data_IF_310408087201
#
_entry.id   IF_310408087201
#
_cell.length_a   1.000
_cell.length_b   1.000
_cell.length_c   1.000
_cell.angle_alpha   90.00
_cell.angle_beta   90.00
_cell.angle_gamma   90.00
#
_symmetry.space_group_name_H-M   'P 1'
#
loop_
_entity.id
_entity.type
_entity.pdbx_description
1 polymer ?
#
# COMPACT_ATOMS: atom_id res chain seq x y z
N UNK A 1 -9.80 40.86 -12.69
CA UNK A 1 -10.20 40.16 -11.40
C UNK A 1 -8.54 39.52 -11.92
N UNK A 2 -8.16 39.12 -11.31
CA UNK A 2 -6.67 37.96 -11.55
C UNK A 2 -7.21 36.53 -10.69
N UNK A 3 -7.00 35.55 -12.62
CA UNK A 3 -7.62 33.99 -12.19
C UNK A 3 -6.93 33.92 -10.77
N UNK A 4 -7.31 32.50 -9.91
CA UNK A 4 -7.00 31.36 -9.22
C UNK A 4 -5.40 31.25 -9.46
N UNK A 5 -4.99 31.24 -8.97
CA UNK A 5 -3.21 29.94 -9.69
C UNK A 5 -4.05 28.59 -9.75
N UNK A 6 -4.31 27.82 -10.78
CA UNK A 6 -4.55 27.26 -10.98
C UNK A 6 -3.31 26.14 -11.72
N UNK A 7 -3.24 24.80 -11.19
CA UNK A 7 -2.10 23.40 -11.72
C UNK A 7 -2.43 23.40 -12.89
N UNK A 8 -1.80 22.87 -13.67
CA UNK A 8 -1.83 22.41 -14.96
C UNK A 8 -2.27 21.17 -14.97
N UNK A 9 -3.12 20.13 -14.88
CA UNK A 9 -3.55 19.03 -15.10
C UNK A 9 -3.53 18.49 -16.31
N UNK A 10 -2.58 17.12 -16.91
CA UNK A 10 -2.27 16.46 -18.29
C UNK A 10 -3.11 15.37 -18.01
N UNK A 11 -3.07 14.48 -16.90
CA UNK A 11 -3.78 13.10 -16.70
C UNK A 11 -4.82 13.16 -16.02
N UNK A 12 -5.40 12.13 -15.92
CA UNK A 12 -6.83 11.75 -14.94
C UNK A 12 -6.62 10.38 -15.02
N UNK A 13 -7.31 10.03 -13.15
CA UNK A 13 -7.47 8.58 -12.88
C UNK A 13 -8.51 8.06 -13.67
N UNK A 14 -8.24 6.50 -14.00
CA UNK A 14 -9.07 5.74 -14.57
C UNK A 14 -9.94 5.49 -13.88
N UNK A 15 -11.65 5.31 -13.78
CA UNK A 15 -12.94 4.96 -13.76
C UNK A 15 -12.64 3.29 -13.42
N UNK A 16 -12.86 2.58 -12.31
CA UNK A 16 -12.67 1.49 -12.02
C UNK A 16 -14.23 1.19 -11.51
N UNK A 17 -15.74 0.34 -11.94
CA UNK A 17 -16.29 0.02 -10.89
C UNK A 17 -16.24 -1.58 -10.98
N UNK A 18 -16.70 -1.92 -9.25
CA UNK A 18 -16.37 -2.85 -8.43
C UNK A 18 -18.06 -3.64 -8.27
N UNK A 19 -17.54 -4.89 -8.25
CA UNK A 19 -19.39 -5.37 -8.07
C UNK A 19 -20.63 -6.08 -8.60
N UNK A 20 -20.87 -7.17 -8.16
CA UNK A 20 -22.11 -7.55 -8.91
C UNK A 20 -23.13 -6.59 -9.99
N UNK A 21 -23.45 -7.26 -11.15
CA UNK A 21 -24.97 -6.77 -11.79
C UNK A 21 -25.89 -6.27 -10.61
N UNK A 22 -26.12 -4.70 -10.65
CA UNK A 22 -27.25 -4.33 -9.81
C UNK A 22 -26.61 -3.89 -8.74
N UNK A 23 -25.39 -3.57 -8.37
CA UNK A 23 -24.38 -3.26 -6.73
C UNK A 23 -23.11 -2.78 -7.22
N UNK A 24 -23.27 -2.49 -8.69
CA UNK A 24 -22.10 -1.72 -8.43
C UNK A 24 -21.69 -0.47 -7.99
N UNK A 25 -20.24 -0.29 -7.48
CA UNK A 25 -19.67 1.24 -6.90
C UNK A 25 -18.74 1.42 -7.70
N UNK A 26 -18.70 2.76 -7.88
CA UNK A 26 -17.19 3.29 -9.36
C UNK A 26 -16.34 3.91 -8.27
N UNK A 27 -15.35 4.38 -8.36
CA UNK A 27 -14.24 4.77 -8.07
C UNK A 27 -13.15 5.70 -8.92
N UNK A 28 -12.80 6.88 -8.62
CA UNK A 28 -11.78 7.51 -9.65
C UNK A 28 -12.45 8.41 -10.31
N UNK A 29 -11.52 8.64 -11.52
CA UNK A 29 -12.25 9.65 -12.45
C UNK A 29 -11.81 11.18 -12.24
N UNK A 30 -10.83 11.29 -11.42
CA UNK A 30 -9.67 12.60 -11.20
C UNK A 30 -9.63 13.10 -12.14
N UNK A 31 -9.38 14.32 -12.30
CA UNK A 31 -8.85 14.77 -13.05
C UNK A 31 -7.67 16.33 -12.03
N UNK A 32 -8.35 16.35 -11.07
CA UNK A 32 -7.25 17.39 -9.93
C UNK A 32 -6.57 16.39 -9.07
N UNK A 33 -6.06 17.37 -8.27
CA UNK A 33 -6.01 16.60 -6.41
C UNK A 33 -7.40 16.33 -5.85
N UNK A 34 -7.16 15.79 -4.94
CA UNK A 34 -8.48 15.41 -4.38
C UNK A 34 -8.94 16.47 -3.30
N UNK A 35 -10.00 16.69 -3.38
CA UNK A 35 -10.84 17.51 -3.41
C UNK A 35 -10.61 19.38 -4.02
N UNK A 36 -9.74 19.19 -4.74
CA UNK A 36 -9.71 20.76 -5.27
C UNK A 36 -10.98 21.02 -6.75
N UNK A 37 -11.90 20.68 -5.92
CA UNK A 37 -13.36 21.03 -7.40
C UNK A 37 -13.26 22.17 -7.76
N UNK A 38 -12.08 22.86 -7.07
CA UNK A 38 -12.47 24.69 -8.06
C UNK A 38 -11.60 24.50 -9.32
N UNK A 39 -10.62 23.41 -9.64
CA UNK A 39 -9.68 23.38 -11.14
C UNK A 39 -9.51 21.99 -11.40
N UNK A 40 -10.64 20.98 -11.34
CA UNK A 40 -10.95 19.74 -11.54
C UNK A 40 -12.07 19.19 -11.64
N UNK A 41 -12.41 17.69 -11.98
CA UNK A 41 -13.57 17.15 -11.62
C UNK A 41 -13.34 16.09 -10.64
N UNK A 42 -14.00 15.41 -9.52
CA UNK A 42 -14.26 14.29 -8.67
C UNK A 42 -15.43 13.97 -9.13
N UNK A 43 -15.63 13.08 -10.08
CA UNK A 43 -17.01 12.49 -10.45
C UNK A 43 -17.82 11.50 -9.52
N UNK A 44 -16.67 10.39 -8.90
CA UNK A 44 -17.07 10.26 -7.61
C UNK A 44 -16.26 10.41 -6.42
N UNK A 45 -17.37 10.05 -5.29
CA UNK A 45 -17.01 10.52 -4.05
C UNK A 45 -15.87 9.46 -3.47
N UNK A 46 -14.74 9.56 -2.36
CA UNK A 46 -14.21 8.43 -2.04
C UNK A 46 -15.30 7.41 -1.34
N UNK A 47 -15.04 5.91 -1.50
CA UNK A 47 -16.04 5.05 -0.82
C UNK A 47 -15.46 4.28 0.55
N UNK A 48 -16.17 3.93 0.59
CA UNK A 48 -16.16 3.52 2.51
C UNK A 48 -16.39 1.80 2.91
N UNK A 49 -15.62 0.93 3.06
CA UNK A 49 -15.82 0.04 3.24
C UNK A 49 -15.61 -0.87 4.88
N UNK A 50 -16.24 -1.57 5.21
CA UNK A 50 -16.24 -1.84 6.48
C UNK A 50 -15.50 -3.42 6.72
N UNK A 51 -14.48 -3.54 7.79
CA UNK A 51 -13.95 -5.02 7.86
C UNK A 51 -14.37 -6.29 8.38
N UNK A 52 -14.74 -7.17 7.72
CA UNK A 52 -15.46 -8.49 8.46
C UNK A 52 -14.41 -9.57 8.66
N UNK A 53 -14.39 -9.97 9.50
CA UNK A 53 -13.21 -11.31 9.64
C UNK A 53 -13.91 -12.38 9.38
N UNK A 54 -13.52 -13.42 8.82
CA UNK A 54 -13.82 -14.84 8.62
C UNK A 54 -13.45 -15.33 9.54
N UNK A 55 -12.97 -15.84 10.70
CA UNK A 55 -13.18 -15.54 12.47
C UNK A 55 -13.45 -15.16 13.25
N UNK A 56 -14.01 -15.62 14.46
CA UNK A 56 -13.98 -14.81 15.57
C UNK A 56 -12.82 -13.90 16.07
N UNK A 57 -12.29 -12.59 16.35
CA UNK A 57 -11.16 -12.27 16.56
C UNK A 57 -10.87 -12.69 18.06
N UNK A 58 -9.96 -12.63 18.42
CA UNK A 58 -9.09 -13.05 19.75
C UNK A 58 -8.20 -11.60 20.58
N UNK A 59 -8.05 -10.85 19.73
CA UNK A 59 -6.60 -9.82 20.29
C UNK A 59 -7.75 -8.45 19.94
N UNK A 60 -8.26 -8.18 19.69
CA UNK A 60 -9.01 -7.03 19.68
C UNK A 60 -9.45 -6.39 20.63
N UNK A 61 -9.61 -4.92 20.60
CA UNK A 61 -9.68 -3.88 21.34
C UNK A 61 -10.83 -3.67 21.83
N UNK A 62 -11.37 -4.29 23.09
CA UNK A 62 -13.20 -4.13 23.93
C UNK A 62 -13.80 -3.51 22.39
N UNK A 63 -13.39 -1.98 22.37
CA UNK A 63 -13.91 -0.87 21.94
C UNK A 63 -13.96 -1.21 19.79
N UNK A 64 -12.92 -2.21 19.76
CA UNK A 64 -13.56 -2.36 18.17
C UNK A 64 -14.60 -3.96 17.88
N UNK A 65 -14.61 -4.56 18.84
CA UNK A 65 -15.55 -5.86 19.00
C UNK A 65 -17.32 -5.23 19.61
N UNK A 66 -17.54 -4.31 20.50
CA UNK A 66 -18.57 -3.72 20.76
C UNK A 66 -19.56 -3.86 19.77
N UNK A 67 -19.50 -2.88 18.48
CA UNK A 67 -20.18 -2.79 17.58
C UNK A 67 -20.67 -4.37 16.97
N UNK A 68 -20.60 -5.32 17.07
CA UNK A 68 -20.58 -6.72 16.40
C UNK A 68 -20.98 -7.29 17.67
N UNK A 69 -20.90 -7.74 18.81
CA UNK A 69 -20.93 -8.69 19.59
C UNK A 69 -21.89 -9.77 19.44
N UNK A 70 -22.54 -9.49 18.72
CA UNK A 70 -23.89 -10.33 18.29
C UNK A 70 -23.61 -11.20 16.94
N UNK A 71 -22.67 -10.43 15.80
CA UNK A 71 -22.71 -11.25 14.63
C UNK A 71 -20.93 -11.56 14.70
N UNK A 72 -19.86 -11.30 15.44
CA UNK A 72 -18.41 -11.63 15.77
C UNK A 72 -18.45 -13.52 15.10
N UNK A 73 -19.29 -14.40 14.99
CA UNK A 73 -19.30 -15.48 14.64
C UNK A 73 -19.32 -16.28 13.51
N UNK A 74 -20.14 -14.90 12.97
CA UNK A 74 -20.67 -15.27 11.66
C UNK A 74 -20.96 -14.04 10.59
N UNK A 75 -19.29 -14.40 9.58
CA UNK A 75 -19.32 -13.05 8.52
C UNK A 75 -20.32 -13.07 7.54
N UNK A 76 -21.36 -13.96 7.45
CA UNK A 76 -22.31 -13.34 6.44
C UNK A 76 -23.35 -12.38 7.55
N UNK A 77 -23.72 -13.10 8.57
CA UNK A 77 -24.19 -11.49 9.71
C UNK A 77 -23.57 -10.55 9.79
N UNK A 78 -22.19 -10.31 10.08
CA UNK A 78 -21.47 -9.07 10.07
C UNK A 78 -21.32 -8.60 9.03
N UNK A 79 -21.23 -9.32 7.66
CA UNK A 79 -21.57 -8.25 6.64
C UNK A 79 -22.67 -7.81 6.06
N UNK A 80 -23.73 -8.30 6.50
CA UNK A 80 -24.97 -7.53 6.54
C UNK A 80 -25.00 -6.39 7.25
N UNK A 81 -24.61 -6.74 8.53
CA UNK A 81 -24.68 -5.92 9.66
C UNK A 81 -23.49 -4.28 9.33
N UNK A 82 -22.66 -4.79 9.07
CA UNK A 82 -21.79 -3.46 8.30
C UNK A 82 -22.50 -3.19 7.16
N UNK A 83 -23.56 -3.88 6.00
CA UNK A 83 -24.23 -2.76 4.91
C UNK A 83 -25.31 -1.97 6.32
N UNK A 84 -26.02 -2.83 7.17
CA UNK A 84 -27.00 -1.69 7.78
C UNK A 84 -26.44 -0.19 8.26
N UNK A 85 -24.88 -0.33 8.83
CA UNK A 85 -23.96 0.55 8.96
C UNK A 85 -23.43 1.52 8.03
N UNK A 86 -23.95 1.16 6.91
CA UNK A 86 -23.70 2.40 5.51
C UNK A 86 -22.35 2.24 5.03
N UNK A 87 -21.95 1.15 5.30
CA UNK A 87 -20.80 0.74 3.88
C UNK A 87 -20.91 0.22 2.87
N UNK A 88 -20.08 1.72 1.94
CA UNK A 88 -20.48 1.29 0.30
C UNK A 88 -20.16 -0.08 -0.10
N UNK A 89 -19.25 -0.93 0.75
CA UNK A 89 -18.47 -2.35 0.35
C UNK A 89 -18.04 -2.97 1.56
N UNK A 90 -17.98 -3.91 1.82
CA UNK A 90 -17.41 -4.82 2.33
C UNK A 90 -15.88 -5.34 2.20
N UNK A 91 -15.14 -5.34 3.22
CA UNK A 91 -13.64 -6.28 3.08
C UNK A 91 -14.13 -7.22 4.09
N UNK A 92 -13.46 -8.57 3.15
CA UNK A 92 -13.29 -9.69 4.07
C UNK A 92 -12.37 -9.80 4.16
N UNK A 93 -11.80 -10.04 5.37
CA UNK A 93 -10.16 -10.48 5.58
C UNK A 93 -10.18 -12.00 6.15
N UNK A 94 -10.05 -12.74 5.57
CA UNK A 94 -9.41 -13.99 5.56
C UNK A 94 -8.65 -14.94 6.47
N UNK A 95 -8.42 -13.90 7.97
CA UNK A 95 -7.25 -14.04 9.09
C UNK A 95 -7.20 -15.26 9.19
N UNK A 96 -8.18 -16.43 9.40
CA UNK A 96 -8.08 -17.30 9.50
C UNK A 96 -7.41 -18.64 8.71
N UNK A 97 -6.86 -17.86 7.58
CA UNK A 97 -5.99 -18.40 6.64
C UNK A 97 -4.62 -18.46 6.99
N UNK A 98 -4.39 -17.54 7.64
CA UNK A 98 -2.89 -17.39 8.70
C UNK A 98 -2.10 -18.37 8.54
N UNK A 99 -1.16 -19.42 8.11
CA UNK A 99 0.04 -19.90 8.61
C UNK A 99 0.53 -20.18 9.70
N UNK A 100 0.28 -19.26 10.49
CA UNK A 100 1.09 -19.22 11.92
C UNK A 100 -0.30 -19.03 13.10
N UNK A 101 -1.50 -18.94 12.21
CA UNK A 101 -2.51 -19.06 13.09
C UNK A 101 -3.40 -20.12 13.12
N UNK A 102 -5.00 -20.69 12.40
CA UNK A 102 -6.09 -21.39 12.50
C UNK A 102 -5.17 -22.32 11.22
N UNK A 103 -4.44 -21.38 10.08
CA UNK A 103 -4.38 -21.96 8.86
C UNK A 103 -5.23 -22.27 7.74
N UNK A 104 -6.57 -21.99 8.08
CA UNK A 104 -7.04 -22.48 7.48
C UNK A 104 -7.34 -22.55 6.20
N UNK A 105 -7.89 -24.05 5.70
CA UNK A 105 -7.33 -24.19 3.76
C UNK A 105 -8.29 -23.17 2.58
N UNK A 106 -7.67 -23.16 1.54
CA UNK A 106 -8.34 -22.41 0.71
C UNK A 106 -10.09 -22.29 0.50
N UNK A 107 -10.25 -23.44 0.03
CA UNK A 107 -11.47 -23.63 0.70
C UNK A 107 -12.39 -23.57 1.41
N UNK A 108 -11.52 -23.42 2.59
CA UNK A 108 -12.53 -22.54 3.37
C UNK A 108 -12.66 -21.24 3.11
N UNK A 109 -11.85 -20.16 2.80
CA UNK A 109 -11.71 -19.03 2.57
C UNK A 109 -12.79 -19.05 0.89
N UNK A 110 -12.99 -20.16 0.15
CA UNK A 110 -13.51 -20.34 -1.41
C UNK A 110 -14.85 -19.97 -1.00
N UNK A 111 -15.37 -20.62 -0.25
CA UNK A 111 -16.41 -21.03 0.69
C UNK A 111 -17.05 -19.83 1.42
N UNK A 112 -16.45 -18.67 2.20
CA UNK A 112 -17.26 -18.06 3.17
C UNK A 112 -17.09 -16.66 2.15
N UNK A 113 -15.95 -16.85 1.81
CA UNK A 113 -15.74 -15.33 0.33
C UNK A 113 -17.47 -15.24 -0.56
N UNK A 114 -17.87 -16.99 -1.07
CA UNK A 114 -18.79 -16.98 -1.92
C UNK A 114 -20.03 -16.50 -1.23
N UNK A 115 -20.27 -17.32 -0.16
CA UNK A 115 -21.47 -17.00 1.06
C UNK A 115 -21.48 -15.52 1.25
N UNK A 116 -20.36 -14.79 1.57
CA UNK A 116 -20.56 -13.35 1.59
C UNK A 116 -21.38 -12.63 1.15
N UNK A 117 -20.34 -12.26 -0.67
CA UNK A 117 -20.65 -12.18 -1.57
C UNK A 117 -22.48 -12.21 -2.85
N UNK A 118 -22.30 -13.77 -2.00
CA UNK A 118 -23.73 -13.58 -2.60
C UNK A 118 -25.50 -12.95 -1.28
N UNK A 119 -24.99 -12.80 -0.32
CA UNK A 119 -25.28 -12.31 1.08
C UNK A 119 -25.58 -11.27 0.97
N UNK A 120 -24.62 -10.29 0.52
CA UNK A 120 -24.54 -9.04 0.53
C UNK A 120 -25.36 -8.29 -0.50
N UNK A 121 -25.88 -6.88 -0.69
CA UNK A 121 -26.12 -5.77 -1.93
C UNK A 121 -25.42 -4.65 -2.32
N UNK A 122 -23.81 -5.31 -1.99
CA UNK A 122 -22.70 -4.15 -2.27
C UNK A 122 -21.13 -4.71 -2.63
N UNK A 123 -20.50 -4.30 -3.14
CA UNK A 123 -19.28 -4.97 -3.75
C UNK A 123 -18.55 -5.56 -2.60
N UNK A 124 -17.51 -6.69 -2.81
CA UNK A 124 -16.93 -7.55 -1.55
C UNK A 124 -15.44 -7.18 -2.23
N UNK A 125 -14.19 -7.03 -1.24
CA UNK A 125 -13.29 -6.83 -1.50
C UNK A 125 -13.01 -8.21 -0.40
N UNK A 126 -11.93 -8.81 -0.65
CA UNK A 126 -12.12 -10.23 -0.47
C UNK A 126 -10.04 -9.88 -0.10
N UNK A 127 -9.34 -9.79 1.31
CA UNK A 127 -8.08 -9.22 1.69
C UNK A 127 -7.29 -10.59 2.03
N UNK A 128 -6.12 -11.20 2.08
CA UNK A 128 -5.23 -12.29 2.21
C UNK A 128 -4.81 -11.78 3.48
N UNK A 129 -3.87 -12.55 3.88
CA UNK A 129 -3.05 -12.33 4.91
C UNK A 129 -1.65 -12.25 4.84
N UNK A 130 -0.12 -11.87 5.93
CA UNK A 130 1.09 -11.87 5.05
C UNK A 130 1.82 -12.25 4.51
N UNK A 131 1.63 -13.95 4.54
CA UNK A 131 2.01 -14.58 3.57
C UNK A 131 1.67 -15.00 2.24
N UNK A 132 2.40 -14.55 1.12
CA UNK A 132 2.21 -14.44 0.00
C UNK A 132 2.09 -15.76 -0.72
N UNK A 133 2.87 -16.84 -0.40
CA UNK A 133 2.30 -17.93 -0.57
C UNK A 133 0.76 -18.46 -0.60
N UNK A 134 0.29 -18.35 0.69
CA UNK A 134 -0.68 -18.12 1.11
C UNK A 134 -1.76 -17.72 1.05
N UNK A 135 -1.76 -16.48 0.43
CA UNK A 135 -2.93 -15.46 -0.51
C UNK A 135 -2.35 -16.22 -1.62
N UNK A 136 -1.61 -17.11 -2.12
CA UNK A 136 -1.41 -16.81 -3.93
C UNK A 136 -2.57 -18.41 -4.39
N UNK A 137 -2.68 -19.48 -3.05
CA UNK A 137 -3.88 -20.51 -3.20
C UNK A 137 -5.21 -20.21 -2.66
N UNK A 138 -4.66 -19.22 -1.83
CA UNK A 138 -6.18 -19.08 -0.92
C UNK A 138 -7.30 -17.93 -2.06
N UNK A 139 -6.22 -16.70 -2.77
CA UNK A 139 -7.05 -15.34 -3.60
C UNK A 139 -7.50 -16.62 -5.24
N UNK A 140 -6.61 -17.18 -5.26
CA UNK A 140 -7.25 -18.67 -6.94
C UNK A 140 -8.66 -19.13 -6.50
N UNK A 141 -8.71 -19.25 -4.94
CA UNK A 141 -9.48 -20.32 -5.09
C UNK A 141 -10.99 -19.48 -4.66
N UNK A 142 -10.70 -18.23 -4.50
CA UNK A 142 -11.51 -16.74 -3.90
C UNK A 142 -12.43 -17.05 -5.51
N UNK A 143 -11.46 -16.73 -6.52
CA UNK A 143 -11.70 -16.11 -7.84
C UNK A 143 -12.09 -16.80 -8.10
N UNK A 144 -12.13 -18.29 -8.46
CA UNK A 144 -12.26 -19.17 -9.53
C UNK A 144 -14.32 -19.06 -8.41
N UNK A 145 -14.13 -19.55 -7.23
CA UNK A 145 -15.49 -20.02 -6.45
C UNK A 145 -16.60 -18.48 -6.68
N UNK A 146 -16.23 -17.05 -6.78
CA UNK A 146 -16.99 -15.87 -6.99
C UNK A 146 -16.44 -15.34 -8.16
N UNK A 147 -16.53 -16.33 -9.61
CA UNK A 147 -16.60 -16.18 -10.71
C UNK A 147 -17.92 -14.83 -11.35
N UNK A 148 -17.83 -14.04 -11.70
CA UNK A 148 -19.40 -13.05 -11.43
C UNK A 148 -19.41 -12.53 -10.78
N UNK A 149 -19.03 -12.13 -9.83
CA UNK A 149 -19.11 -11.38 -8.88
C UNK A 149 -18.01 -9.65 -8.89
N UNK A 150 -17.17 -9.75 -10.19
CA UNK A 150 -16.22 -8.54 -10.04
C UNK A 150 -15.53 -8.12 -8.79
N UNK A 151 -15.29 -9.31 -7.75
CA UNK A 151 -14.54 -9.00 -6.58
C UNK A 151 -13.25 -7.92 -6.41
N UNK A 152 -12.76 -7.06 -5.23
CA UNK A 152 -11.69 -6.84 -5.47
C UNK A 152 -10.07 -7.93 -4.77
N UNK A 153 -9.54 -8.11 -5.16
CA UNK A 153 -8.47 -9.25 -4.47
C UNK A 153 -7.39 -8.74 -4.04
N UNK A 154 -6.73 -9.07 -2.84
CA UNK A 154 -5.72 -7.80 -2.45
C UNK A 154 -5.23 -8.77 -1.29
N UNK A 155 -4.03 -8.91 -0.53
CA UNK A 155 -2.99 -8.12 -1.43
C UNK A 155 -2.28 -8.60 -2.85
N UNK A 156 -1.76 -8.24 -3.93
CA UNK A 156 -0.96 -8.81 -4.81
C UNK A 156 -0.09 -8.10 -5.29
N UNK A 157 1.12 -8.41 -4.55
CA UNK A 157 2.53 -7.87 -4.59
C UNK A 157 2.92 -8.65 -5.60
N UNK A 158 4.70 -8.45 -6.32
CA UNK A 158 5.48 -9.02 -6.78
C UNK A 158 5.76 -10.39 -6.85
N UNK A 159 5.34 -11.08 -5.51
CA UNK A 159 5.37 -12.11 -5.33
C UNK A 159 5.07 -13.09 -6.13
N UNK A 160 3.70 -12.35 -6.21
CA UNK A 160 2.27 -13.45 -6.10
C UNK A 160 1.73 -13.11 -7.89
N UNK A 161 1.85 -11.86 -7.92
CA UNK A 161 0.81 -11.07 -9.36
C UNK A 161 0.75 -12.12 -10.55
N UNK A 162 1.67 -12.96 -10.68
CA UNK A 162 1.36 -14.05 -11.78
C UNK A 162 0.10 -14.67 -11.95
N UNK A 163 0.51 -15.60 -10.75
CA UNK A 163 -0.54 -16.45 -10.28
C UNK A 163 -2.13 -15.74 -9.97
N UNK A 164 -1.96 -14.88 -9.19
CA UNK A 164 -3.63 -14.33 -8.51
C UNK A 164 -4.10 -13.14 -10.42
N UNK A 165 -2.98 -12.84 -10.29
CA UNK A 165 -3.47 -12.07 -12.12
C UNK A 165 -4.11 -12.61 -13.10
N UNK A 166 -3.01 -13.63 -13.22
CA UNK A 166 -4.09 -14.67 -14.27
C UNK A 166 -5.47 -15.43 -13.45
N UNK A 167 -5.64 -15.54 -12.36
CA UNK A 167 -6.68 -15.97 -11.97
C UNK A 167 -8.07 -14.56 -12.11
N UNK A 168 -7.58 -13.32 -11.80
CA UNK A 168 -8.09 -11.82 -11.57
C UNK A 168 -8.80 -11.80 -13.19
N UNK A 169 -7.63 -12.44 -14.35
CA UNK A 169 -8.33 -12.21 -15.66
C UNK A 169 -8.98 -13.16 -15.95
N UNK A 170 -8.68 -14.54 -15.38
CA UNK A 170 -10.03 -15.88 -15.91
C UNK A 170 -11.42 -15.10 -15.18
N UNK A 171 -11.61 -14.63 -14.42
CA UNK A 171 -12.52 -14.98 -13.56
C UNK A 171 -13.10 -13.47 -13.49
N UNK A 172 -12.35 -12.28 -14.14
CA UNK A 172 -12.93 -10.94 -13.98
C UNK A 172 -13.00 -10.41 -13.04
N UNK A 173 -12.08 -10.24 -12.05
CA UNK A 173 -12.05 -9.76 -10.86
C UNK A 173 -10.82 -8.53 -10.96
N UNK A 174 -11.27 -7.60 -9.98
CA UNK A 174 -10.25 -6.20 -9.87
C UNK A 174 -8.61 -7.16 -8.56
N UNK A 175 -7.53 -6.34 -9.24
CA UNK A 175 -6.49 -6.72 -7.85
C UNK A 175 -6.27 -5.40 -7.02
N UNK A 176 -6.48 -5.27 -6.05
CA UNK A 176 -4.96 -4.07 -5.20
C UNK A 176 -3.81 -4.11 -4.95
N UNK A 177 -3.21 -4.24 -5.93
CA UNK A 177 -1.82 -4.11 -6.09
C UNK A 177 -0.92 -3.60 -4.83
N UNK A 178 -0.19 -4.12 -4.35
CA UNK A 178 0.38 -3.95 -3.26
C UNK A 178 1.57 -3.58 -3.25
N UNK A 179 2.24 -2.44 -2.73
CA UNK A 179 3.63 -2.19 -2.90
C UNK A 179 3.84 -1.91 -1.77
N UNK A 180 5.05 -2.01 -1.27
CA UNK A 180 6.09 -1.31 0.30
C UNK A 180 5.94 -0.03 0.07
N UNK A 181 5.57 1.20 0.09
CA UNK A 181 5.79 2.80 0.61
C UNK A 181 6.88 3.40 -0.62
N UNK A 182 6.33 3.13 -1.27
CA UNK A 182 7.78 2.84 -2.67
C UNK A 182 6.81 3.19 -4.04
N UNK A 183 7.08 4.56 -4.89
CA UNK A 183 6.70 5.09 -6.30
C UNK A 183 7.09 4.24 -7.39
N UNK A 184 8.37 3.80 -7.68
CA UNK A 184 8.83 2.98 -8.42
C UNK A 184 8.38 1.74 -8.30
N UNK A 185 7.97 1.11 -6.93
CA UNK A 185 8.02 -0.08 -6.46
C UNK A 185 6.77 -0.47 -7.22
N UNK A 186 5.31 0.47 -6.95
CA UNK A 186 3.93 0.71 -7.19
C UNK A 186 3.98 0.59 -8.56
N UNK A 187 4.76 1.25 -9.53
CA UNK A 187 4.83 1.90 -11.21
C UNK A 187 5.33 0.15 -11.59
N UNK A 188 6.43 -0.30 -10.84
CA UNK A 188 7.01 -1.85 -11.56
C UNK A 188 5.74 -2.49 -11.22
N UNK A 189 5.38 -2.82 -10.16
CA UNK A 189 4.23 -3.65 -10.10
C UNK A 189 2.71 -3.71 -11.63
N UNK A 190 2.40 -2.25 -11.59
CA UNK A 190 1.07 -2.10 -12.02
C UNK A 190 1.66 -2.12 -13.97
N UNK A 191 3.01 -2.17 -14.23
CA UNK A 191 4.05 -2.73 -15.29
C UNK A 191 4.02 -4.30 -15.55
N UNK A 192 4.07 -5.24 -14.44
CA UNK A 192 3.96 -6.59 -14.16
C UNK A 192 2.73 -6.79 -14.72
N UNK A 193 1.80 -5.98 -14.14
CA UNK A 193 0.24 -6.98 -14.47
C UNK A 193 -0.44 -6.32 -15.71
N UNK A 194 -0.05 -5.02 -16.02
CA UNK A 194 -0.44 -5.19 -17.29
C UNK A 194 0.32 -5.89 -18.39
N UNK A 195 1.63 -5.88 -17.97
CA UNK A 195 2.56 -7.07 -19.09
C UNK A 195 1.51 -8.60 -19.19
N UNK A 196 1.32 -8.97 -17.90
CA UNK A 196 0.16 -9.93 -17.72
C UNK A 196 -0.58 -10.36 -18.30
N UNK A 197 -1.39 -9.01 -18.65
CA UNK A 197 -3.20 -8.98 -19.42
C UNK A 197 -3.68 -8.24 -18.59
N UNK A 198 -3.74 -7.91 -17.42
CA UNK A 198 -4.84 -7.54 -16.48
C UNK A 198 -5.15 -6.22 -17.45
N UNK A 199 -6.68 -6.01 -17.50
CA UNK A 199 -6.97 -5.32 -17.73
C UNK A 199 -6.84 -3.47 -17.18
N UNK A 200 -6.91 -2.79 -17.31
CA UNK A 200 -6.60 -0.99 -16.78
C UNK A 200 -7.51 -0.72 -16.26
N UNK A 201 -8.71 -1.27 -16.70
CA UNK A 201 -9.89 -0.88 -15.57
C UNK A 201 -9.97 -1.95 -14.36
N UNK A 202 -8.87 -2.77 -13.94
CA UNK A 202 -9.11 -3.97 -12.58
C UNK A 202 -8.04 -3.55 -12.05
N UNK A 203 -7.34 -2.53 -11.53
CA UNK A 203 -6.07 -2.75 -10.75
C UNK A 203 -6.54 -1.66 -10.28
N UNK A 204 -6.38 -1.49 -8.68
CA UNK A 204 -6.00 -0.71 -7.68
C UNK A 204 -4.81 -0.37 -6.79
N UNK A 205 -4.19 1.02 -6.54
CA UNK A 205 -3.30 1.02 -6.40
C UNK A 205 -3.16 0.65 -5.13
N UNK A 206 -2.33 -0.29 -4.18
CA UNK A 206 -2.32 -0.43 -2.76
C UNK A 206 -0.68 0.18 -2.30
N UNK A 207 -0.45 1.35 -1.66
CA UNK A 207 0.75 1.94 -1.76
C UNK A 207 1.51 1.31 0.03
N UNK A 208 0.47 0.57 0.59
CA UNK A 208 0.38 0.19 1.75
C UNK A 208 0.56 1.45 2.79
N UNK A 209 -0.17 1.11 3.41
CA UNK A 209 -0.81 2.05 4.82
C UNK A 209 -0.27 2.24 5.97
N UNK A 210 -0.07 2.97 6.12
CA UNK A 210 0.54 2.97 7.86
C UNK A 210 -0.53 3.74 8.98
N UNK A 211 -0.22 3.82 10.36
CA UNK A 211 -1.75 4.24 10.89
C UNK A 211 -0.54 5.84 11.76
N UNK A 212 -1.28 6.51 11.58
CA UNK A 212 -0.92 8.11 12.82
C UNK A 212 -0.31 7.39 13.73
N UNK A 213 1.31 8.23 13.76
CA UNK A 213 2.27 7.68 14.93
C UNK A 213 2.98 6.71 14.33
N UNK A 214 2.19 5.45 13.16
CA UNK A 214 3.40 4.28 12.92
C UNK A 214 3.65 4.45 11.02
N UNK A 215 3.83 5.30 10.52
CA UNK A 215 4.66 5.69 9.40
C UNK A 215 3.65 5.93 8.29
N UNK A 216 2.60 6.70 8.74
CA UNK A 216 1.86 7.39 8.19
C UNK A 216 2.25 8.50 7.26
N UNK A 217 2.86 9.47 7.80
CA UNK A 217 3.86 10.56 6.96
C UNK A 217 4.43 9.93 5.73
N UNK A 218 5.09 8.54 5.59
CA UNK A 218 6.06 8.31 4.73
C UNK A 218 4.60 7.89 3.79
N UNK A 219 3.56 7.09 3.83
CA UNK A 219 2.48 6.66 3.20
C UNK A 219 1.89 7.90 2.47
N UNK A 220 1.88 9.22 3.24
CA UNK A 220 0.90 10.03 2.86
C UNK A 220 1.97 10.52 1.46
N UNK A 221 3.20 10.77 1.82
CA UNK A 221 4.26 11.30 0.95
C UNK A 221 4.03 10.81 -0.71
N UNK A 222 4.29 9.57 -0.23
CA UNK A 222 3.96 8.42 -1.21
C UNK A 222 2.77 8.76 -2.41
N UNK A 223 1.84 8.19 -1.59
CA UNK A 223 0.23 8.24 -2.25
C UNK A 223 0.07 10.04 -3.20
N UNK A 224 0.56 11.10 -2.29
CA UNK A 224 0.77 13.09 -3.19
C UNK A 224 1.91 12.25 -4.65
N UNK A 225 2.99 11.76 -4.00
CA UNK A 225 4.06 11.27 -5.27
C UNK A 225 3.03 10.59 -6.38
N UNK A 226 2.37 9.80 -5.97
CA UNK A 226 1.70 8.86 -6.77
C UNK A 226 0.45 9.84 -7.91
N UNK A 227 -0.48 10.58 -6.98
CA UNK A 227 -1.60 11.47 -7.45
C UNK A 227 -0.47 12.71 -8.26
N UNK A 228 0.61 13.04 -8.07
CA UNK A 228 1.32 13.89 -8.73
C UNK A 228 2.03 13.68 -10.22
N UNK A 229 2.26 12.15 -10.00
CA UNK A 229 3.19 11.71 -11.58
C UNK A 229 1.39 11.35 -12.20
N UNK A 230 0.48 10.81 -11.81
CA UNK A 230 -0.70 10.47 -12.17
C UNK A 230 -1.36 11.98 -13.05
N UNK A 231 -1.51 12.89 -12.17
CA UNK A 231 -2.38 13.92 -12.87
C UNK A 231 -1.70 14.96 -13.43
N UNK A 232 -0.14 15.10 -13.08
CA UNK A 232 0.50 16.18 -13.83
C UNK A 232 1.42 15.97 -14.95
N UNK A 233 2.06 14.78 -14.56
CA UNK A 233 2.79 14.17 -15.80
C UNK A 233 2.52 13.46 -16.32
N UNK A 234 1.27 12.91 -16.25
CA UNK A 234 0.22 11.70 -17.10
C UNK A 234 1.19 10.91 -17.28
N UNK A 235 1.64 10.05 -15.88
CA UNK A 235 2.05 8.96 -15.77
C UNK A 235 0.81 7.51 -16.11
N UNK A 236 0.91 6.77 -17.08
CA UNK A 236 -0.44 6.19 -17.31
C UNK A 236 -0.37 5.15 -16.06
N UNK A 237 0.73 4.43 -15.96
CA UNK A 237 1.31 3.48 -15.01
C UNK A 237 0.97 3.70 -13.79
N UNK A 238 0.23 5.09 -13.43
CA UNK A 238 0.25 5.45 -11.52
C UNK A 238 -1.22 6.27 -11.59
N UNK A 239 -1.86 6.14 -13.33
CA UNK A 239 -3.65 6.79 -13.00
C UNK A 239 -4.29 5.45 -12.21
N UNK A 240 -4.34 4.74 -11.80
CA UNK A 240 -5.07 4.12 -11.17
C UNK A 240 -5.36 4.40 -9.76
N UNK A 241 -6.90 4.19 -9.63
CA UNK A 241 -7.29 4.47 -8.37
C UNK A 241 -6.54 3.98 -6.91
N UNK A 242 -6.72 4.40 -5.75
CA UNK A 242 -5.97 4.40 -4.73
C UNK A 242 -6.84 3.88 -3.58
N UNK A 243 -6.49 2.55 -3.40
CA UNK A 243 -7.50 1.46 -1.71
C UNK A 243 -6.12 1.67 -0.42
N UNK A 244 -6.22 1.91 0.12
CA UNK A 244 -5.94 1.94 1.78
C UNK A 244 -5.97 0.82 2.68
N UNK A 245 -5.83 0.43 2.70
CA UNK A 245 -6.46 -1.10 4.37
C UNK A 245 -5.68 -0.03 5.73
N UNK A 246 -6.67 0.46 6.25
CA UNK A 246 -6.79 0.97 7.51
C UNK A 246 -6.77 0.52 8.63
N UNK A 247 -7.66 -0.02 8.78
CA UNK A 247 -8.51 -1.38 10.02
C UNK A 247 -7.74 -1.71 10.51
N UNK A 248 -6.79 -2.53 10.01
CA UNK A 248 -5.61 -3.36 10.55
C UNK A 248 -4.22 -2.54 11.59
N UNK A 249 -4.24 -1.77 10.10
CA UNK A 249 -3.10 -0.67 10.38
C UNK A 249 -3.04 0.02 12.35
N UNK A 250 -4.53 0.42 12.35
CA UNK A 250 -4.82 1.43 13.35
C UNK A 250 -5.17 0.89 14.59
N UNK A 251 -5.83 -0.12 14.51
CA UNK A 251 -6.44 -1.46 15.99
C UNK A 251 -5.52 -2.55 15.92
N UNK A 252 -4.29 -2.49 15.16
CA UNK A 252 -3.04 -3.34 15.88
C UNK A 252 -2.20 -2.59 16.77
N UNK A 253 -2.09 -1.45 16.72
CA UNK A 253 -1.31 -0.05 17.64
C UNK A 253 -1.49 -0.56 18.77
N UNK A 254 -0.52 0.04 19.82
CA UNK A 254 -0.57 -0.13 21.25
C UNK A 254 -1.84 0.59 21.65
N UNK A 255 -1.80 1.97 21.14
CA UNK A 255 -2.25 3.04 21.84
C UNK A 255 -4.13 2.83 21.40
N UNK A 256 -4.01 2.06 20.44
CA UNK A 256 -5.85 1.55 20.05
C UNK A 256 -6.32 0.33 21.26
N UNK A 257 -5.37 -0.79 21.73
CA UNK A 257 -5.47 -1.71 22.62
C UNK A 257 -5.35 -1.26 24.06
N UNK A 258 -4.44 -0.52 24.40
CA UNK A 258 -4.66 0.39 25.89
C UNK A 258 -5.48 0.48 26.45
N UNK A 259 -5.87 0.20 27.54
CA UNK A 259 -7.42 0.67 28.33
C UNK A 259 -7.08 1.59 29.21
N UNK A 260 -8.10 2.69 29.19
CA UNK A 260 -7.96 3.78 30.28
C UNK A 260 -7.05 3.62 31.67
N UNK A 261 -7.27 2.14 32.33
CA UNK A 261 -6.75 1.82 33.17
C UNK A 261 -5.48 1.81 33.20
N UNK A 262 -4.98 1.49 32.24
CA UNK A 262 -3.61 0.84 32.12
C UNK A 262 -2.92 2.30 31.98
N UNK A 263 -3.43 3.13 31.33
CA UNK A 263 -2.78 4.41 30.86
C UNK A 263 -3.17 5.63 30.90
N UNK A 264 -3.83 5.81 32.10
CA UNK A 264 -5.06 7.40 31.96
C UNK A 264 -4.92 8.72 31.40
N UNK A 265 -3.02 9.15 31.09
CA UNK A 265 -2.98 10.07 30.29
C UNK A 265 -3.35 10.01 28.96
N UNK A 266 -3.69 9.00 28.20
CA UNK A 266 -4.32 9.01 26.81
C UNK A 266 -5.82 9.00 26.93
N UNK A 267 -6.47 9.41 27.88
CA UNK A 267 -8.00 9.51 28.13
C UNK A 267 -8.87 8.07 27.69
N UNK A 268 -9.86 8.35 27.29
CA UNK A 268 -10.71 7.16 27.19
C UNK A 268 -10.58 6.41 26.20
N UNK A 269 -10.28 5.16 25.75
CA UNK A 269 -10.22 4.04 24.95
C UNK A 269 -10.75 4.51 23.63
N UNK A 270 -12.23 4.11 23.56
CA UNK A 270 -13.14 4.15 22.49
C UNK A 270 -12.98 5.43 22.00
N UNK A 271 -12.91 6.32 22.98
CA UNK A 271 -12.75 7.98 21.58
C UNK A 271 -11.80 7.70 20.97
N UNK A 272 -10.17 7.37 21.86
CA UNK A 272 -9.22 7.42 21.23
C UNK A 272 -8.66 6.74 19.98
N UNK A 273 -9.42 5.25 20.29
CA UNK A 273 -9.22 4.04 18.71
C UNK A 273 -10.21 5.02 17.80
N UNK A 274 -11.58 5.31 17.88
CA UNK A 274 -12.21 6.07 17.07
C UNK A 274 -11.46 7.08 15.99
N UNK A 275 -10.63 7.50 17.33
CA UNK A 275 -9.98 9.18 16.24
C UNK A 275 -8.68 8.70 15.63
N UNK A 276 -7.74 7.52 16.22
CA UNK A 276 -7.25 7.05 15.44
C UNK A 276 -7.29 6.75 14.31
N UNK A 277 -8.23 6.31 14.18
CA UNK A 277 -8.42 5.12 13.26
C UNK A 277 -9.18 6.90 12.11
N UNK A 278 -10.15 7.75 12.35
CA UNK A 278 -10.12 9.01 11.91
C UNK A 278 -9.24 9.85 11.10
N UNK A 279 -8.62 10.04 12.31
CA UNK A 279 -6.89 10.53 11.54
C UNK A 279 -6.60 10.19 10.67
N UNK A 280 -6.19 9.00 10.48
CA UNK A 280 -5.87 8.11 9.64
C UNK A 280 -6.76 8.42 8.20
N UNK A 281 -7.63 7.75 8.35
CA UNK A 281 -8.47 7.89 7.35
C UNK A 281 -8.55 9.45 6.88
N UNK A 282 -8.78 10.51 7.46
CA UNK A 282 -8.56 11.74 6.85
C UNK A 282 -7.21 12.16 6.07
N UNK A 283 -6.11 11.45 6.88
CA UNK A 283 -4.58 12.42 5.75
C UNK A 283 -4.52 11.34 4.92
N UNK A 284 -5.39 10.01 4.66
CA UNK A 284 -5.62 9.08 3.49
C UNK A 284 -6.08 9.85 2.52
N UNK A 285 -7.41 10.06 2.55
CA UNK A 285 -8.59 10.64 1.78
C UNK A 285 -7.78 12.11 1.35
N UNK A 286 -6.86 13.26 1.97
CA UNK A 286 -6.42 13.89 1.50
C UNK A 286 -5.08 13.83 0.83
N UNK A 287 -4.26 12.72 0.94
CA UNK A 287 -3.60 12.47 0.21
C UNK A 287 -3.89 11.92 -1.09
N UNK A 288 -4.99 11.18 -1.23
CA UNK A 288 -5.49 10.89 -2.68
C UNK A 288 -5.98 8.99 -2.39
N UNK A 289 -6.72 9.08 -1.63
CA UNK A 289 -7.34 7.55 -1.24
C UNK A 289 -8.86 8.27 -1.97
N UNK A 290 -9.42 6.91 -2.68
CA UNK A 290 -10.32 6.95 -3.61
C UNK A 290 -10.91 5.48 -2.70
N UNK A 291 -10.45 4.68 -2.09
CA UNK A 291 -11.46 3.61 -1.32
C UNK A 291 -10.78 3.46 0.02
N UNK A 292 -11.50 3.47 1.38
CA UNK A 292 -10.82 3.03 2.29
C UNK A 292 -11.22 1.53 3.43
N UNK A 293 -10.60 1.24 4.12
CA UNK A 293 -11.02 0.08 4.69
C UNK A 293 -10.72 0.04 6.17
N UNK A 294 -12.31 0.68 6.69
CA UNK A 294 -12.24 0.73 7.64
C UNK A 294 -12.87 -0.32 9.08
N UNK A 295 -12.79 -0.41 10.23
CA UNK A 295 -13.31 -1.21 11.02
C UNK A 295 -14.38 -0.40 12.53
N UNK A 296 -14.04 0.75 12.41
CA UNK A 296 -14.96 1.22 13.35
C UNK A 296 -16.94 1.72 12.89
N UNK A 297 -18.25 1.34 12.93
CA UNK A 297 -18.41 1.81 12.35
C UNK A 297 -18.83 3.51 12.69
N UNK A 298 -18.97 4.18 13.72
CA UNK A 298 -18.65 5.51 13.91
C UNK A 298 -16.96 6.12 13.12
N UNK A 299 -16.55 5.58 13.27
CA UNK A 299 -15.36 6.07 12.21
C UNK A 299 -15.67 6.07 10.95
N UNK A 300 -16.48 5.17 10.18
CA UNK A 300 -17.07 5.22 8.92
C UNK A 300 -18.22 6.68 8.68
N UNK A 301 -19.35 6.73 9.94
CA UNK A 301 -20.15 8.21 10.21
C UNK A 301 -19.43 9.19 10.06
N UNK A 302 -18.05 9.60 11.25
CA UNK A 302 -17.37 10.46 11.01
C UNK A 302 -16.94 11.15 9.95
N UNK A 303 -16.31 9.76 9.26
CA UNK A 303 -15.61 10.35 7.61
C UNK A 303 -16.78 10.58 6.59
N UNK A 304 -17.93 9.96 6.73
CA UNK A 304 -18.99 9.99 5.73
C UNK A 304 -19.66 11.91 5.76
N UNK A 305 -19.59 11.96 6.59
CA UNK A 305 -20.38 13.48 7.24
C UNK A 305 -19.01 14.14 6.29
N UNK A 306 -17.57 14.10 7.34
CA UNK A 306 -16.71 15.11 6.22
C UNK A 306 -16.57 14.92 4.83
N UNK A 307 -16.71 13.70 3.98
CA UNK A 307 -16.74 13.77 2.75
C UNK A 307 -18.01 14.31 2.10
N UNK A 308 -19.32 14.95 2.90
CA UNK A 308 -20.36 14.99 2.30
C UNK A 308 -19.98 16.77 2.55
N UNK A 309 -19.47 17.17 3.62
CA UNK A 309 -19.51 18.43 3.99
C UNK A 309 -18.28 19.01 2.62
N UNK A 310 -17.21 18.18 2.38
CA UNK A 310 -15.70 18.76 1.76
C UNK A 310 -16.15 18.83 0.02
N UNK A 311 -17.20 17.45 -0.58
CA UNK A 311 -17.76 17.46 -2.09
C UNK A 311 -18.66 18.71 -2.13
N UNK A 312 -19.20 19.39 -1.77
CA UNK A 312 -19.76 20.34 -2.11
C UNK A 312 -19.33 21.40 -3.01
N UNK A 313 -19.88 21.94 -3.84
CA UNK A 313 -18.90 22.56 -5.15
C UNK A 313 -19.00 23.85 -4.24
N UNK A 314 -17.51 23.99 -5.04
CA UNK A 314 -16.70 25.12 -4.10
C UNK A 314 -16.48 26.06 -5.54
N UNK A 315 -17.07 26.61 -5.85
CA UNK A 315 -16.99 28.53 -6.34
C UNK A 315 -16.65 29.65 -5.57
N UNK A 316 -16.34 30.43 -5.99
CA UNK A 316 -15.94 31.61 -5.39
C UNK A 316 -17.46 32.43 -4.74
N UNK A 317 -18.30 31.99 -5.88
CA UNK A 317 -20.01 32.56 -4.86
C UNK A 317 -20.54 31.72 -4.33
N UNK A 318 -19.99 30.27 -3.79
CA UNK A 318 -20.82 29.08 -2.87
C UNK A 318 -19.87 29.65 -2.01
N UNK A 319 -18.36 29.98 -1.77
CA UNK A 319 -17.74 30.49 -0.61
C UNK A 319 -17.49 31.90 -0.10
N UNK A 320 -18.76 32.33 -1.00
CA UNK A 320 -19.12 33.70 0.49
C UNK A 320 -17.21 35.06 0.47
N UNK A 321 -16.55 34.79 -0.41
CA UNK A 321 -15.25 35.41 -0.22
C UNK A 321 -15.07 36.72 -1.08
N UNK A 322 -15.29 37.15 -0.27
CA UNK A 322 -15.26 38.96 -0.62
C UNK A 322 -13.81 38.92 -1.17
N UNK A 323 -13.54 38.79 -2.41
CA UNK A 323 -12.23 39.11 -3.13
C UNK A 323 -11.96 40.61 -2.93
N UNK A 324 -12.73 41.88 -2.49
CA UNK A 324 -11.96 43.20 -2.42
C UNK A 324 -10.91 43.57 -1.84
N UNK A 325 -10.78 42.68 -0.79
CA UNK A 325 -9.41 42.47 -0.32
C UNK A 325 -8.28 41.75 -0.65
N UNK A 326 -8.22 41.10 -1.59
CA UNK A 326 -7.15 40.81 -2.59
C UNK A 326 -6.49 42.22 -3.54
N UNK A 327 -5.57 42.83 -2.75
CA UNK A 327 -4.52 44.00 -3.39
C UNK A 327 -3.97 43.55 -4.86
N UNK A 328 -3.90 44.07 -5.56
CA UNK A 328 -3.34 44.02 -6.94
C UNK A 328 -2.09 44.42 -6.30
N UNK A 329 -1.70 44.59 -5.72
CA UNK A 329 0.19 45.05 -5.54
C UNK A 329 0.53 44.26 -7.46
N UNK A 330 0.65 45.21 -8.17
CA UNK A 330 1.62 45.40 -9.14
C UNK A 330 3.18 45.06 -8.74
N UNK A 331 3.36 43.92 -8.97
CA UNK A 331 5.00 43.49 -8.35
C UNK A 331 5.78 44.89 -9.11
N UNK A 332 6.39 45.58 -8.45
CA UNK A 332 6.94 46.74 -8.81
C UNK A 332 7.98 46.76 -9.96
N UNK A 333 8.29 47.14 -10.76
CA UNK A 333 9.37 46.83 -12.23
C UNK A 333 10.50 46.59 -11.69
N UNK A 334 11.48 45.55 -12.10
CA UNK A 334 12.99 45.61 -11.62
C UNK A 334 13.72 46.53 -12.46
N UNK A 335 14.18 47.53 -11.45
CA UNK A 335 14.69 48.50 -12.39
C UNK A 335 16.46 47.84 -12.36
N UNK A 336 16.86 47.75 -13.65
CA UNK A 336 18.67 46.95 -13.62
C UNK A 336 19.45 48.30 -13.19
N UNK A 337 20.05 48.62 -12.24
CA UNK A 337 21.31 49.64 -12.21
C UNK A 337 22.56 48.82 -11.91
N UNK A 338 23.14 48.62 -13.11
CA UNK A 338 24.24 48.60 -12.91
C UNK A 338 25.37 49.68 -12.78
N UNK A 339 26.71 49.18 -12.48
CA UNK A 339 28.11 50.34 -12.11
C UNK A 339 27.99 50.70 -10.55
N UNK A 340 28.92 50.63 -10.15
CA UNK A 340 30.52 50.93 -9.95
C UNK A 340 31.13 50.32 -8.95
N UNK A 341 32.15 49.62 -8.97
CA UNK A 341 33.10 49.39 -7.62
C UNK A 341 33.99 50.23 -6.78
N UNK A 342 34.53 50.38 -5.69
CA UNK A 342 35.61 49.50 -5.83
C UNK A 342 35.67 49.19 -3.41
N UNK A 343 36.34 48.49 -3.25
CA UNK A 343 37.41 47.86 -2.90
C UNK A 343 37.99 48.18 -1.49
N UNK A 344 38.05 46.48 -0.91
CA UNK A 344 39.38 46.30 0.03
C UNK A 344 39.66 44.47 -0.25
N UNK A 345 40.53 44.20 0.14
CA UNK A 345 41.05 42.82 -0.17
C UNK A 345 42.36 43.24 0.72
N UNK A 346 42.41 42.19 1.68
CA UNK A 346 43.67 40.97 1.29
C UNK A 346 42.97 39.44 1.83
N UNK A 347 43.30 38.15 1.14
CA UNK A 347 43.02 36.80 1.54
C UNK A 347 44.68 36.48 2.19
N UNK A 348 44.48 35.32 3.07
CA UNK A 348 44.68 33.90 2.60
C UNK A 348 43.63 32.79 3.38
N UNK A 349 43.14 31.80 2.95
CA UNK A 349 43.45 30.86 1.96
C UNK A 349 42.36 28.94 2.16
N UNK A 350 41.67 28.75 1.39
CA UNK A 350 41.61 27.93 1.54
C UNK A 350 41.80 26.74 0.44
N UNK A 351 42.19 25.59 1.32
CA UNK A 351 42.49 24.42 0.86
C UNK A 351 41.51 23.75 -0.01
N UNK A 352 41.84 23.16 -1.53
CA UNK A 352 40.77 22.31 -1.69
C UNK A 352 40.82 20.48 -0.89
N UNK A 353 39.23 20.53 -1.15
CA UNK A 353 39.24 19.12 -1.26
C UNK A 353 37.88 18.46 -2.95
N UNK A 354 38.67 17.51 -3.16
CA UNK A 354 38.60 17.37 -4.61
C UNK A 354 36.71 16.60 -5.28
N UNK A 355 36.30 17.29 -6.34
CA UNK A 355 35.51 16.88 -7.28
C UNK A 355 35.11 15.13 -7.08
N UNK A 356 34.16 14.40 -7.19
CA UNK A 356 34.05 13.13 -7.42
C UNK A 356 32.73 13.59 -8.28
N UNK A 357 33.18 12.39 -9.43
CA UNK A 357 33.01 12.49 -10.69
C UNK A 357 31.28 11.84 -11.23
N UNK A 358 30.53 12.77 -11.93
CA UNK A 358 29.34 12.13 -12.70
C UNK A 358 29.26 11.06 -13.96
N UNK A 359 29.20 9.78 -13.63
CA UNK A 359 28.90 9.01 -14.71
C UNK A 359 28.43 10.00 -15.79
N UNK A 360 28.02 9.32 -17.04
CA UNK A 360 27.73 9.86 -18.29
C UNK A 360 27.34 8.81 -19.58
N UNK A 361 26.53 8.85 -20.26
CA UNK A 361 25.61 7.74 -21.04
C UNK A 361 26.34 6.66 -21.52
N UNK A 362 25.82 5.32 -21.24
CA UNK A 362 25.95 4.23 -22.72
C UNK A 362 26.37 4.54 -24.06
N UNK A 363 27.26 4.08 -24.28
CA UNK A 363 27.88 4.21 -25.80
C UNK A 363 27.01 1.94 -26.28
N UNK A 364 26.45 2.49 -27.78
CA UNK A 364 26.66 1.01 -28.32
C UNK A 364 28.01 0.99 -29.19
N UNK A 365 27.69 -0.23 -29.38
CA UNK A 365 28.75 -1.52 -29.66
C UNK A 365 28.15 -2.02 -31.09
N UNK A 366 28.90 -2.81 -32.09
CA UNK A 366 28.40 -2.11 -33.25
C UNK A 366 27.79 -3.60 -34.04
N UNK A 367 27.10 -3.43 -34.95
CA UNK A 367 26.31 -4.67 -35.76
C UNK A 367 27.32 -4.85 -37.10
N UNK A 368 27.78 -5.49 -37.56
CA UNK A 368 28.68 -6.09 -38.75
C UNK A 368 27.63 -6.57 -39.88
N UNK A 369 27.57 -6.51 -41.09
CA UNK A 369 26.75 -7.55 -41.50
C UNK A 369 27.32 -8.35 -42.69
N UNK A 370 26.89 -9.10 -43.02
CA UNK A 370 26.86 -10.10 -44.31
C UNK A 370 25.90 -10.72 -44.87
N UNK A 371 25.73 -10.48 -45.96
CA UNK A 371 24.60 -11.13 -46.97
C UNK A 371 23.92 -12.71 -46.98
N UNK A 372 22.95 -13.16 -47.53
CA UNK A 372 22.17 -13.95 -48.47
C UNK A 372 22.45 -15.11 -48.02
N UNK A 373 21.13 -16.00 -48.32
CA UNK A 373 20.85 -16.98 -48.27
C UNK A 373 19.63 -17.87 -47.75
N UNK A 374 18.72 -17.51 -48.83
CA UNK A 374 17.63 -18.58 -49.17
C UNK A 374 16.94 -19.96 -48.57
N UNK A 375 15.65 -20.19 -48.92
CA UNK A 375 14.72 -21.54 -48.54
C UNK A 375 14.90 -22.14 -47.48
N UNK A 376 13.52 -22.95 -46.71
CA UNK A 376 12.47 -23.49 -47.15
C UNK A 376 11.53 -24.01 -46.10
N UNK A 377 10.16 -23.35 -46.61
CA UNK A 377 8.96 -24.51 -46.06
C UNK A 377 8.83 -25.29 -44.64
N UNK A 378 7.95 -25.29 -43.63
CA UNK A 378 6.85 -25.89 -43.02
C UNK A 378 6.91 -27.68 -43.19
N UNK A 379 5.70 -28.45 -42.54
CA UNK A 379 5.77 -28.03 -40.85
C UNK A 379 5.26 -29.92 -40.91
N UNK A 380 5.61 -29.86 -38.83
CA UNK A 380 4.87 -31.71 -38.76
C UNK A 380 4.68 -31.21 -37.12
N UNK A 381 3.39 -31.49 -36.61
CA UNK A 381 3.12 -32.75 -34.94
C UNK A 381 3.13 -34.09 -35.05
N UNK A 382 1.92 -34.38 -34.56
CA UNK A 382 2.57 -34.82 -33.19
C UNK A 382 2.36 -36.16 -32.43
N UNK A 383 2.63 -36.53 -31.19
CA UNK A 383 2.75 -38.14 -29.93
C UNK A 383 3.67 -38.46 -29.99
N UNK A 384 3.62 -38.67 -29.25
CA UNK A 384 2.87 -39.82 -27.93
C UNK A 384 4.11 -40.12 -26.74
N UNK A 385 3.77 -40.58 -25.85
CA UNK A 385 4.56 -41.83 -24.48
C UNK A 385 5.57 -42.38 -24.40
N UNK A 386 6.21 -42.04 -23.45
CA UNK A 386 6.45 -43.42 -22.79
C UNK A 386 7.38 -42.93 -21.34
N UNK A 387 7.37 -43.72 -20.63
CA UNK A 387 8.28 -43.26 -19.17
C UNK A 387 9.01 -44.71 -18.78
N UNK A 388 9.65 -44.67 -17.54
CA UNK A 388 10.80 -44.35 -17.40
C UNK A 388 12.23 -45.48 -17.70
N UNK A 389 13.11 -44.73 -17.05
CA UNK A 389 13.81 -45.31 -15.08
C UNK A 389 14.05 -44.84 -14.08
N UNK A 390 13.78 -45.33 -12.75
CA UNK A 390 14.56 -44.77 -11.76
C UNK A 390 15.63 -44.87 -11.25
N UNK A 391 16.26 -44.59 -10.44
CA UNK A 391 16.22 -43.79 -8.81
C UNK A 391 17.43 -43.53 -8.26
N UNK A 392 17.38 -42.15 -7.45
CA UNK A 392 17.63 -42.08 -6.55
C UNK A 392 16.84 -41.08 -5.41
N UNK A 393 17.55 -41.74 -3.68
CA UNK A 393 16.54 -41.48 -2.90
C UNK A 393 16.79 -40.03 -2.18
N UNK A 394 15.84 -39.67 -1.45
CA UNK A 394 15.71 -38.33 -0.92
C UNK A 394 15.08 -39.04 0.63
N UNK A 395 15.84 -38.68 1.76
CA UNK A 395 15.11 -39.26 2.93
C UNK A 395 14.03 -37.66 3.29
N UNK A 396 13.64 -38.26 5.03
CA UNK A 396 12.27 -37.30 5.03
C UNK A 396 13.53 -36.08 5.83
N UNK A 397 12.76 -34.50 6.12
CA UNK A 397 12.96 -33.99 7.05
C UNK A 397 12.05 -34.30 8.50
N UNK A 398 13.48 -34.24 9.50
CA UNK A 398 13.15 -34.26 10.84
C UNK A 398 12.52 -32.76 11.37
N UNK A 399 11.83 -32.90 12.13
CA UNK A 399 10.97 -31.94 13.49
C UNK A 399 12.32 -31.88 14.11
N UNK A 400 12.32 -30.45 14.53
CA UNK A 400 12.63 -29.95 15.88
C UNK A 400 11.73 -29.42 17.11
N UNK A 401 11.09 -29.91 17.85
CA UNK A 401 10.89 -29.45 18.86
C UNK A 401 11.42 -28.13 19.92
N UNK A 402 11.07 -26.99 19.95
CA UNK A 402 11.73 -26.36 21.11
C UNK A 402 11.11 -26.37 22.60
N UNK A 403 12.28 -26.73 23.24
CA UNK A 403 12.09 -26.58 25.16
C UNK A 403 12.81 -25.68 25.82
N UNK A 404 12.61 -25.12 26.29
CA UNK A 404 13.22 -23.99 27.17
C UNK A 404 14.47 -25.12 28.23
N UNK A 405 15.52 -24.62 28.35
CA UNK A 405 16.21 -24.56 29.41
C UNK A 405 17.98 -23.58 29.51
N UNK A 406 17.92 -23.54 30.28
CA UNK A 406 19.13 -22.00 30.74
C UNK A 406 20.49 -23.19 30.78
N UNK A 407 21.75 -22.81 29.94
CA UNK A 407 23.11 -22.99 30.81
C UNK A 407 24.11 -22.08 29.75
N UNK A 408 24.72 -21.64 30.79
CA UNK A 408 26.57 -21.35 31.40
C UNK A 408 27.09 -21.32 30.22
N UNK A 409 27.75 -20.22 29.66
CA UNK A 409 29.10 -19.80 28.22
C UNK A 409 30.14 -21.16 29.19
N UNK A 410 31.19 -21.37 27.90
CA UNK A 410 32.13 -22.07 27.61
C UNK A 410 32.78 -22.26 25.99
N UNK A 411 33.82 -22.69 25.76
CA UNK A 411 34.61 -21.64 24.89
C UNK A 411 34.58 -22.44 23.20
N UNK A 412 34.51 -21.79 22.29
CA UNK A 412 35.31 -22.06 20.87
C UNK A 412 35.91 -22.90 20.94
N UNK A 413 35.94 -24.18 19.81
CA UNK A 413 36.98 -24.91 19.55
C UNK A 413 36.68 -24.54 17.73
N UNK A 414 37.43 -24.30 17.20
CA UNK A 414 37.78 -23.97 15.74
C UNK A 414 37.14 -24.86 15.14
N UNK A 415 36.15 -24.70 13.97
CA UNK A 415 35.53 -24.97 12.48
C UNK A 415 35.28 -24.24 11.42
N UNK A 416 36.02 -23.44 10.80
CA UNK A 416 35.46 -22.59 9.99
C UNK A 416 34.79 -23.68 8.81
N UNK A 417 33.75 -23.62 8.78
CA UNK A 417 32.82 -23.06 7.69
C UNK A 417 33.38 -22.12 6.80
N UNK A 418 33.78 -21.97 5.49
CA UNK A 418 34.42 -21.20 4.95
C UNK A 418 33.08 -20.51 4.25
N UNK A 419 32.77 -19.09 4.60
CA UNK A 419 31.39 -18.43 3.90
C UNK A 419 31.60 -17.62 2.88
N UNK A 420 33.09 -17.74 2.01
CA UNK A 420 32.88 -17.27 0.96
C UNK A 420 32.84 -16.08 0.63
N UNK A 421 33.18 -15.33 1.80
CA UNK A 421 33.38 -13.83 1.70
C UNK A 421 34.42 -12.80 1.59
N UNK A 422 35.13 -11.92 0.91
CA UNK A 422 35.80 -11.92 0.36
C UNK A 422 36.79 -10.61 1.46
N UNK A 423 37.76 -10.17 1.42
CA UNK A 423 38.80 -9.61 2.57
C UNK A 423 37.68 -8.36 2.75
N UNK A 424 37.49 -7.56 1.84
CA UNK A 424 36.59 -6.44 1.92
C UNK A 424 34.81 -6.27 2.75
N UNK A 425 34.35 -7.69 2.89
CA UNK A 425 33.02 -7.92 3.56
C UNK A 425 33.56 -7.97 4.92
N UNK A 426 34.55 -8.59 4.91
CA UNK A 426 34.83 -9.10 6.49
C UNK A 426 35.34 -8.06 7.31
N UNK A 427 35.70 -6.88 6.38
CA UNK A 427 36.44 -5.51 7.08
C UNK A 427 35.29 -4.76 7.09
N UNK A 428 34.08 -4.28 5.96
CA UNK A 428 32.83 -3.49 6.56
C UNK A 428 32.21 -4.29 7.75
N UNK A 429 32.12 -5.30 7.70
CA UNK A 429 31.50 -6.13 8.62
C UNK A 429 31.98 -6.09 10.19
N UNK A 430 33.18 -5.36 9.98
CA UNK A 430 33.93 -5.31 11.32
C UNK A 430 34.09 -3.93 12.12
N UNK A 431 33.93 -2.85 10.75
CA UNK A 431 33.33 -1.66 10.76
C UNK A 431 31.87 -1.00 11.27
N UNK A 432 31.17 -2.03 10.65
CA UNK A 432 29.53 -2.31 10.96
C UNK A 432 29.39 -2.90 12.50
N UNK A 433 29.81 -3.87 12.85
CA UNK A 433 30.18 -3.76 14.18
C UNK A 433 30.29 -2.84 15.19
N UNK A 434 31.63 -2.17 14.93
CA UNK A 434 32.49 -1.19 15.81
C UNK A 434 31.67 -0.12 15.56
N UNK A 435 30.77 0.45 14.70
CA UNK A 435 29.95 1.65 14.38
C UNK A 435 28.85 1.57 15.25
N UNK A 436 28.07 -0.03 15.19
CA UNK A 436 26.77 -0.04 16.41
C UNK A 436 27.25 -0.38 17.90
N UNK A 437 28.47 -0.79 18.41
CA UNK A 437 28.57 -0.40 19.83
C UNK A 437 28.88 0.63 20.28
N UNK A 438 29.50 1.78 18.86
CA UNK A 438 29.51 3.14 19.33
C UNK A 438 28.34 4.03 19.93
N UNK A 439 27.36 3.53 18.85
CA UNK A 439 25.92 4.23 18.60
C UNK A 439 25.08 3.24 20.15
N UNK A 440 25.76 2.02 20.57
CA UNK A 440 24.55 1.72 21.76
C UNK A 440 25.45 2.27 22.99
N UNK A 441 26.54 2.93 22.78
CA UNK A 441 27.37 3.44 23.87
C UNK A 441 26.84 5.25 24.14
N UNK A 442 26.91 5.80 23.08
CA UNK A 442 26.09 6.82 22.68
C UNK A 442 24.24 7.00 23.33
N UNK A 443 23.46 6.10 23.16
CA UNK A 443 22.72 5.60 23.61
C UNK A 443 22.55 5.44 24.93
N UNK A 444 22.76 4.22 25.52
CA UNK A 444 23.14 4.42 27.04
C UNK A 444 23.81 5.47 28.03
N UNK A 445 24.94 6.48 27.26
CA UNK A 445 25.27 7.72 27.71
C UNK A 445 24.06 8.95 27.74
N UNK A 446 23.46 9.22 26.66
CA UNK A 446 22.25 9.63 26.88
C UNK A 446 20.85 9.57 27.64
N UNK A 447 20.68 8.20 27.90
CA UNK A 447 20.07 7.67 29.17
C UNK A 447 20.17 7.59 30.33
N UNK A 448 21.70 8.00 30.30
CA UNK A 448 22.39 8.34 32.03
C UNK A 448 22.37 10.05 32.18
N UNK A 449 21.73 10.56 31.55
CA UNK A 449 22.31 11.90 31.09
C UNK A 449 20.68 12.45 31.34
N UNK A 450 20.00 12.06 30.78
CA UNK A 450 18.29 12.23 31.32
C UNK A 450 17.92 11.71 32.33
N UNK A 451 18.04 10.88 33.27
CA UNK A 451 17.68 10.22 34.44
C UNK A 451 19.13 10.92 35.66
N UNK A 452 19.15 12.09 35.27
CA UNK A 452 19.33 13.14 36.39
C UNK A 452 19.55 14.32 36.39
#
# INVERSE_FOLDING_TARGET
MGALPQVKYSGKIREISMGKPGCEVTVGGETAYNFYGFEGLMPHAPKLALQVVDIQPEEWAPDALEPYVDVLGDPVAWAKKCVEYGADMICLWLAGTDPNGKNLPAEHAAEIARQVAEAINVPLIVWGVSSDEKNTAVLKAVAESCAGFNLVLGPVTESNFKQVGAAAIAYKHIVAANSPIDINLAKQLNILLENLGVPTDRILIDPTTGSVGYGMEYCYSIMERIRQAALTQNDDKLQYPIINNIAEEVWKTKEAKLSENDDPRLGNAGIRGINLEAITALSALQAGSDLLILRHPETMRHIRNYVDNIMVKTDLDSMGVDLSLVTTHEAPPLESKATERAAATPKPSVSEIPQSKQPKPFAQEPTGEQEAGKDQLLPSGPASMEQPPEAVKQDEPLVIHSKKGTRKAKPASDSEEDLGLSEEDIEALKEMSAAFRAFKGLVLGLARLLSK
#
